data_IF_762955154509
#
_entry.id   IF_762955154509
#
_cell.length_a   1.000
_cell.length_b   1.000
_cell.length_c   1.000
_cell.angle_alpha   90.00
_cell.angle_beta   90.00
_cell.angle_gamma   90.00
#
_symmetry.space_group_name_H-M   'P 1'
#
loop_
_entity.id
_entity.type
_entity.pdbx_description
1 polymer ?
#
# COMPACT_ATOMS: atom_id res chain seq x y z
N UNK A 1 -55.15 -62.87 11.33
CA UNK A 1 -53.63 -62.68 12.28
C UNK A 1 -53.18 -61.24 12.41
N UNK A 2 -53.13 -61.39 13.33
CA UNK A 2 -52.55 -59.73 14.07
C UNK A 2 -53.40 -58.68 13.45
N UNK A 3 -54.10 -57.33 14.34
CA UNK A 3 -54.27 -57.04 15.66
C UNK A 3 -53.17 -56.57 16.52
N UNK A 4 -53.60 -54.83 16.59
CA UNK A 4 -52.99 -54.34 17.96
C UNK A 4 -51.13 -54.12 18.37
N UNK A 5 -51.01 -53.11 17.71
CA UNK A 5 -50.07 -52.07 19.04
C UNK A 5 -50.70 -50.80 18.99
N UNK A 6 -51.67 -50.07 19.44
CA UNK A 6 -51.65 -48.73 19.65
C UNK A 6 -50.76 -48.32 21.00
N UNK A 7 -49.76 -47.63 20.67
CA UNK A 7 -48.80 -47.44 21.76
C UNK A 7 -49.27 -45.77 22.45
N UNK A 8 -49.80 -45.83 23.35
CA UNK A 8 -50.03 -44.70 24.48
C UNK A 8 -48.98 -44.21 24.44
N UNK A 9 -48.08 -42.85 24.23
CA UNK A 9 -47.18 -42.18 24.98
C UNK A 9 -48.33 -41.49 26.33
N UNK A 10 -47.43 -41.64 27.62
CA UNK A 10 -48.32 -41.00 28.77
C UNK A 10 -47.68 -39.26 28.51
N UNK A 11 -48.36 -38.80 29.07
CA UNK A 11 -48.02 -37.27 28.70
C UNK A 11 -47.76 -36.74 30.10
N UNK A 12 -46.01 -36.21 29.79
CA UNK A 12 -45.07 -36.12 30.86
C UNK A 12 -46.00 -34.67 31.37
N UNK A 13 -46.20 -34.63 32.50
CA UNK A 13 -46.28 -33.60 33.09
C UNK A 13 -45.33 -32.94 33.93
N UNK A 14 -44.82 -31.25 33.18
CA UNK A 14 -43.46 -30.44 33.69
C UNK A 14 -43.13 -30.86 35.34
N UNK A 15 -41.83 -31.33 34.72
CA UNK A 15 -40.80 -30.69 36.16
C UNK A 15 -40.27 -29.56 35.64
N UNK A 16 -40.49 -28.44 36.46
CA UNK A 16 -39.45 -27.18 36.49
C UNK A 16 -37.94 -27.49 36.98
N UNK A 17 -37.35 -27.59 35.34
CA UNK A 17 -35.83 -27.54 35.32
C UNK A 17 -35.33 -26.16 35.15
N UNK A 18 -33.99 -26.02 35.87
CA UNK A 18 -33.96 -24.25 35.55
C UNK A 18 -34.12 -24.06 34.34
N UNK A 19 -34.97 -22.36 34.12
CA UNK A 19 -35.20 -21.83 32.80
C UNK A 19 -33.83 -21.94 32.62
N UNK A 20 -33.45 -22.46 30.63
CA UNK A 20 -32.52 -21.89 30.39
C UNK A 20 -32.59 -20.67 29.81
N UNK A 21 -31.71 -19.58 30.91
CA UNK A 21 -31.71 -18.66 30.77
C UNK A 21 -30.61 -18.07 28.68
N UNK A 22 -31.47 -16.96 28.15
CA UNK A 22 -31.18 -16.86 27.07
C UNK A 22 -29.29 -16.50 26.81
N UNK A 23 -28.40 -17.14 26.29
CA UNK A 23 -27.24 -16.78 26.28
C UNK A 23 -26.88 -15.19 26.63
N UNK A 24 -26.07 -14.68 27.69
CA UNK A 24 -25.53 -13.65 27.62
C UNK A 24 -24.80 -13.03 26.81
N UNK A 25 -25.10 -12.56 25.51
CA UNK A 25 -24.39 -11.80 24.98
C UNK A 25 -23.73 -10.44 25.26
N UNK A 26 -23.59 -10.43 26.70
CA UNK A 26 -22.68 -9.12 27.10
C UNK A 26 -21.10 -9.58 27.03
N UNK A 27 -21.00 -10.25 25.59
CA UNK A 27 -19.22 -9.72 25.42
C UNK A 27 -19.18 -8.58 25.63
N UNK A 28 -18.01 -7.80 26.59
CA UNK A 28 -17.37 -6.98 26.58
C UNK A 28 -17.53 -6.41 25.07
N UNK A 29 -18.25 -5.21 24.34
CA UNK A 29 -18.13 -4.92 22.89
C UNK A 29 -16.69 -4.41 22.93
N UNK A 30 -15.84 -5.20 22.26
CA UNK A 30 -14.91 -4.22 22.64
C UNK A 30 -14.86 -3.21 21.21
N UNK A 31 -14.98 -2.08 21.62
CA UNK A 31 -14.45 -1.08 21.18
C UNK A 31 -13.11 -1.06 20.21
N UNK A 32 -13.71 -0.77 18.83
CA UNK A 32 -12.41 -0.97 18.24
C UNK A 32 -11.80 0.25 18.62
N UNK A 33 -10.36 0.82 17.85
CA UNK A 33 -9.78 1.69 18.14
C UNK A 33 -10.19 3.03 17.32
N UNK A 34 -10.85 2.65 16.26
CA UNK A 34 -11.38 4.05 15.49
C UNK A 34 -12.58 4.74 16.27
N UNK A 35 -13.64 3.54 16.72
CA UNK A 35 -15.18 3.67 17.53
C UNK A 35 -14.31 4.70 19.04
N UNK A 36 -12.94 4.05 19.69
CA UNK A 36 -12.85 5.18 20.81
C UNK A 36 -11.78 6.34 20.35
N UNK A 37 -11.38 6.23 19.26
CA UNK A 37 -10.83 7.94 18.52
C UNK A 37 -12.34 8.23 18.31
N UNK A 38 -12.95 7.98 18.10
CA UNK A 38 -14.17 9.17 17.88
C UNK A 38 -14.97 9.20 18.85
N UNK A 39 -14.99 8.73 20.22
CA UNK A 39 -15.30 8.80 21.44
C UNK A 39 -14.62 9.95 22.48
N UNK A 40 -13.03 9.64 21.90
CA UNK A 40 -12.24 10.48 22.42
C UNK A 40 -11.92 12.11 21.72
N UNK A 41 -12.90 12.02 20.47
CA UNK A 41 -12.93 13.20 19.87
C UNK A 41 -11.30 13.58 19.22
N UNK A 42 -11.15 12.25 19.00
CA UNK A 42 -9.39 12.03 17.95
C UNK A 42 -10.04 11.56 16.79
N UNK A 43 -9.29 11.91 15.75
CA UNK A 43 -9.19 11.56 14.34
C UNK A 43 -9.46 10.09 14.45
N UNK A 44 -10.44 9.45 13.76
CA UNK A 44 -10.51 7.99 13.57
C UNK A 44 -9.23 6.85 12.06
N UNK A 45 -9.13 8.08 11.99
CA UNK A 45 -8.09 7.83 10.82
C UNK A 45 -6.93 6.94 11.53
N UNK A 46 -6.91 5.50 11.37
CA UNK A 46 -5.74 4.42 11.77
C UNK A 46 -4.39 4.61 10.90
N UNK A 47 -3.27 5.11 11.34
CA UNK A 47 -1.74 4.86 10.91
C UNK A 47 -1.52 2.97 10.67
N UNK A 48 -1.10 2.67 9.52
CA UNK A 48 -0.33 1.50 9.06
C UNK A 48 0.78 0.95 10.84
N UNK A 49 0.77 0.07 11.05
CA UNK A 49 1.64 -0.34 12.34
C UNK A 49 3.09 -0.39 12.41
N UNK A 50 3.54 -0.73 13.14
CA UNK A 50 5.28 -1.08 13.14
C UNK A 50 5.51 -2.47 12.36
N UNK A 51 4.07 -3.53 12.04
CA UNK A 51 4.65 -4.60 10.91
C UNK A 51 4.97 -4.39 9.75
N UNK A 52 3.75 -3.80 9.16
CA UNK A 52 3.96 -2.92 7.60
C UNK A 52 5.23 -2.27 7.32
N UNK A 53 5.49 -1.00 8.62
CA UNK A 53 6.52 -0.24 8.42
C UNK A 53 8.39 -0.94 8.18
N UNK A 54 7.82 -2.03 9.11
CA UNK A 54 9.06 -3.10 8.91
C UNK A 54 9.37 -3.88 7.63
N UNK A 55 8.26 -4.05 7.07
CA UNK A 55 7.89 -4.64 5.97
C UNK A 55 8.02 -4.08 4.60
N UNK A 56 7.90 -2.66 4.59
CA UNK A 56 8.27 -1.50 4.13
C UNK A 56 9.77 -1.13 3.91
N UNK A 57 10.21 -1.17 5.52
CA UNK A 57 11.57 -1.41 5.34
C UNK A 57 12.12 -2.28 4.46
N UNK A 58 12.05 -3.12 4.71
CA UNK A 58 12.66 -4.33 3.83
C UNK A 58 12.79 -4.31 2.90
N UNK A 59 11.61 -3.70 2.17
CA UNK A 59 11.48 -3.54 0.33
C UNK A 59 11.88 -2.54 -0.05
N UNK A 60 12.17 -1.81 1.25
CA UNK A 60 12.86 -0.59 0.31
C UNK A 60 14.65 -0.66 0.63
N UNK A 61 14.67 -1.31 1.53
CA UNK A 61 16.59 -2.24 1.19
C UNK A 61 16.64 -3.07 0.20
N UNK A 62 15.24 -4.18 -0.06
CA UNK A 62 15.69 -4.62 -1.56
C UNK A 62 15.67 -3.75 -2.28
N UNK A 63 15.43 -2.83 -2.42
CA UNK A 63 15.21 -1.79 -3.59
C UNK A 63 16.60 -1.64 -3.78
N UNK A 64 16.91 -0.86 -2.38
CA UNK A 64 18.46 -0.28 -2.49
C UNK A 64 19.50 -1.41 -2.72
N UNK A 65 19.33 -2.77 -2.72
CA UNK A 65 20.18 -3.94 -2.94
C UNK A 65 20.14 -4.37 -3.87
N UNK A 66 18.98 -4.41 -4.73
CA UNK A 66 18.61 -4.57 -6.07
C UNK A 66 19.24 -3.71 -6.97
N UNK A 67 19.12 -2.32 -6.67
CA UNK A 67 20.09 -1.20 -7.50
C UNK A 67 21.20 -1.01 -7.72
N UNK A 68 21.83 -1.56 -6.42
CA UNK A 68 23.51 -1.40 -6.12
C UNK A 68 24.02 -2.70 -7.07
N UNK A 69 23.10 -3.97 -7.39
CA UNK A 69 23.41 -5.02 -8.30
C UNK A 69 23.39 -4.75 -9.98
N UNK A 70 22.46 -3.61 -10.14
CA UNK A 70 22.12 -3.03 -11.01
C UNK A 70 20.81 -3.16 -11.64
N UNK A 71 20.90 -3.04 -12.64
CA UNK A 71 18.81 -2.96 -13.18
C UNK A 71 18.31 -4.02 -13.09
N UNK A 72 18.85 -5.16 -13.47
CA UNK A 72 17.86 -6.20 -13.40
C UNK A 72 18.07 -7.03 -11.94
N UNK A 73 18.69 -6.55 -11.29
CA UNK A 73 18.69 -6.83 -10.13
C UNK A 73 17.70 -6.47 -9.06
N UNK A 74 17.52 -4.71 -9.51
CA UNK A 74 16.11 -4.33 -9.17
C UNK A 74 14.67 -4.49 -9.48
N UNK A 75 14.62 -5.34 -10.51
CA UNK A 75 13.55 -5.94 -11.13
C UNK A 75 12.83 -6.26 -10.04
N UNK A 76 13.00 -7.49 -9.46
CA UNK A 76 12.62 -8.28 -8.59
C UNK A 76 11.75 -7.71 -7.63
N UNK A 77 12.46 -6.91 -6.60
CA UNK A 77 11.97 -5.95 -5.58
C UNK A 77 10.75 -5.23 -6.52
N UNK A 78 10.88 -4.24 -7.12
CA UNK A 78 10.03 -3.21 -8.21
C UNK A 78 8.74 -3.84 -8.52
N UNK A 79 8.93 -5.30 -9.24
CA UNK A 79 8.03 -6.22 -9.37
C UNK A 79 7.28 -6.35 -8.72
N UNK A 80 7.43 -6.69 -6.94
CA UNK A 80 7.31 -7.25 -6.15
C UNK A 80 6.47 -6.19 -5.58
N UNK A 81 6.95 -4.63 -5.70
CA UNK A 81 6.18 -3.31 -5.33
C UNK A 81 4.92 -2.99 -5.62
N UNK A 82 5.07 -3.22 -7.11
CA UNK A 82 3.87 -2.74 -7.97
C UNK A 82 2.68 -4.13 -7.83
N UNK A 83 2.81 -5.35 -7.25
CA UNK A 83 1.82 -5.99 -7.12
C UNK A 83 1.20 -5.65 -5.97
N UNK A 84 2.05 -5.34 -4.59
CA UNK A 84 1.42 -5.08 -3.78
C UNK A 84 1.21 -3.44 -3.76
N UNK A 85 1.14 -2.99 -4.83
CA UNK A 85 0.78 -1.12 -4.92
C UNK A 85 -0.47 -1.39 -5.66
N UNK A 86 -0.76 -2.39 -6.32
CA UNK A 86 -2.07 -2.60 -7.61
C UNK A 86 -3.04 -3.17 -6.33
N UNK A 87 -2.74 -4.85 -5.89
CA UNK A 87 -3.91 -4.95 -4.74
C UNK A 87 -3.95 -4.29 -3.76
N UNK A 88 -2.79 -3.52 -2.71
CA UNK A 88 -3.36 -2.31 -2.06
C UNK A 88 -4.03 -1.12 -1.91
N UNK A 89 -3.99 -0.55 -3.28
CA UNK A 89 -4.80 0.27 -3.69
C UNK A 89 -6.49 -0.64 -3.86
N UNK A 90 -6.73 -1.34 -4.25
CA UNK A 90 -8.15 -2.11 -4.63
C UNK A 90 -8.60 -2.42 -3.03
N UNK A 91 -7.62 -2.90 -2.18
CA UNK A 91 -8.13 -3.20 -0.95
C UNK A 91 -8.28 -1.73 -0.04
N UNK A 92 -7.94 -0.88 -0.20
CA UNK A 92 -8.27 0.43 0.54
C UNK A 92 -9.29 0.70 -0.06
N UNK A 93 -10.01 0.50 -1.67
CA UNK A 93 -10.68 0.93 -1.98
C UNK A 93 -12.57 -0.10 -1.65
N UNK A 94 -12.05 -0.92 -0.53
CA UNK A 94 -12.70 -1.85 -0.46
C UNK A 94 -13.50 -2.73 -1.98
N UNK A 95 -12.69 -2.63 -2.82
CA UNK A 95 -13.07 -3.70 -4.26
C UNK A 95 -12.41 -5.02 -3.79
N UNK A 96 -11.95 -5.67 -2.70
CA UNK A 96 -11.25 -7.08 -3.54
C UNK A 96 -12.40 -8.08 -3.01
N UNK A 97 -12.03 -9.40 -3.71
CA UNK A 97 -11.11 -9.48 -4.99
C UNK A 97 -11.26 -8.78 -6.33
N UNK A 98 -10.95 -7.64 -6.87
CA UNK A 98 -11.57 -7.65 -8.25
C UNK A 98 -10.42 -7.57 -8.98
N UNK A 99 -10.25 -8.97 -9.38
CA UNK A 99 -9.14 -9.69 -9.83
C UNK A 99 -8.69 -9.03 -11.39
N UNK A 100 -9.51 -8.70 -12.19
CA UNK A 100 -9.19 -8.12 -13.29
C UNK A 100 -8.79 -6.77 -13.25
N UNK A 101 -9.39 -5.57 -12.47
CA UNK A 101 -8.55 -4.60 -12.45
C UNK A 101 -7.08 -4.72 -11.27
N UNK A 102 -7.14 -5.40 -10.84
CA UNK A 102 -5.64 -5.87 -10.26
C UNK A 102 -4.58 -6.30 -10.73
N UNK A 103 -5.04 -7.02 -11.72
CA UNK A 103 -4.14 -7.90 -13.17
C UNK A 103 -4.19 -6.44 -14.41
N UNK A 104 -4.96 -5.88 -14.18
CA UNK A 104 -4.81 -4.35 -15.18
C UNK A 104 -3.70 -3.57 -14.58
N UNK A 105 -4.13 -2.86 -13.71
CA UNK A 105 -3.42 -1.91 -12.70
C UNK A 105 -1.41 -3.02 -12.87
N UNK A 106 -1.61 -4.01 -12.48
CA UNK A 106 0.09 -4.87 -12.14
C UNK A 106 0.29 -4.77 -13.85
N UNK A 107 -0.07 -5.14 -14.29
CA UNK A 107 0.24 -4.95 -16.04
C UNK A 107 0.40 -3.66 -16.51
N UNK A 108 0.08 -2.65 -16.13
CA UNK A 108 0.39 -1.33 -16.15
C UNK A 108 1.90 -0.73 -15.98
N UNK A 109 2.36 -1.29 -14.86
CA UNK A 109 3.66 -1.33 -14.40
C UNK A 109 4.69 -2.12 -15.02
N UNK A 110 4.08 -3.70 -15.44
CA UNK A 110 5.30 -4.18 -16.04
C UNK A 110 5.44 -3.72 -17.59
N UNK A 111 4.59 -3.30 -17.88
CA UNK A 111 4.66 -2.30 -19.34
C UNK A 111 5.26 -1.51 -19.38
N UNK A 112 5.25 -0.39 -18.40
CA UNK A 112 6.17 0.72 -18.17
C UNK A 112 7.57 0.02 -17.88
N UNK A 113 8.02 -1.07 -17.33
CA UNK A 113 9.20 -1.55 -16.95
C UNK A 113 9.69 -2.00 -18.32
N UNK A 114 8.87 -2.36 -18.67
CA UNK A 114 8.98 -3.05 -20.28
C UNK A 114 9.76 -2.11 -21.40
N UNK A 115 8.86 -1.44 -21.65
CA UNK A 115 9.27 -0.39 -22.15
C UNK A 115 10.46 0.33 -21.67
N UNK A 116 10.81 0.93 -20.84
CA UNK A 116 11.96 1.99 -20.40
C UNK A 116 13.30 1.07 -20.63
N UNK A 117 13.09 -0.54 -20.27
CA UNK A 117 14.27 -1.53 -20.89
C UNK A 117 14.69 -1.27 -22.27
N UNK A 118 13.63 -0.91 -23.02
CA UNK A 118 13.43 -1.35 -24.22
C UNK A 118 13.78 -0.01 -25.40
N UNK A 119 13.41 1.29 -24.43
CA UNK A 119 13.75 2.32 -24.89
C UNK A 119 15.21 3.16 -24.05
N UNK A 120 15.81 2.38 -23.13
CA UNK A 120 16.46 3.00 -22.17
C UNK A 120 16.41 4.01 -21.41
N UNK A 121 17.34 4.24 -20.10
CA UNK A 121 17.37 4.64 -18.95
C UNK A 121 16.90 6.58 -19.25
N UNK A 122 17.32 7.27 -20.57
CA UNK A 122 17.53 8.25 -20.64
C UNK A 122 15.78 8.39 -21.23
N UNK A 123 14.99 7.62 -21.11
CA UNK A 123 13.75 8.18 -22.51
C UNK A 123 13.07 7.27 -20.94
N UNK A 124 12.84 7.94 -19.46
CA UNK A 124 12.12 6.81 -18.59
C UNK A 124 11.08 8.08 -18.68
N UNK A 125 11.19 8.95 -18.71
CA UNK A 125 10.08 10.16 -18.49
C UNK A 125 8.72 9.61 -19.78
N UNK A 126 9.02 10.12 -20.93
CA UNK A 126 8.57 9.14 -22.12
C UNK A 126 7.64 8.25 -22.16
N UNK A 127 8.38 6.91 -21.23
CA UNK A 127 8.38 5.63 -21.29
C UNK A 127 6.94 5.42 -20.30
N UNK A 128 7.42 6.19 -19.38
CA UNK A 128 6.08 6.34 -17.92
C UNK A 128 5.00 6.90 -18.43
N UNK A 129 5.10 8.27 -19.06
CA UNK A 129 3.87 9.27 -19.65
C UNK A 129 3.27 8.71 -20.51
N UNK A 130 4.00 7.86 -21.89
CA UNK A 130 3.70 6.75 -22.61
C UNK A 130 2.90 5.71 -22.03
N UNK A 131 3.42 5.21 -21.41
CA UNK A 131 2.23 4.12 -20.53
C UNK A 131 0.96 4.79 -19.92
N UNK A 132 1.26 5.99 -18.91
CA UNK A 132 -0.07 6.18 -18.38
C UNK A 132 -1.31 6.38 -19.51
N UNK A 133 -0.52 7.75 -20.42
CA UNK A 133 -1.65 7.63 -21.60
C UNK A 133 -2.35 6.34 -22.24
N UNK A 134 -1.74 5.60 -22.36
CA UNK A 134 -2.28 4.59 -23.00
C UNK A 134 -3.00 3.59 -21.86
N UNK A 135 -2.76 3.30 -20.89
CA UNK A 135 -3.25 2.43 -19.78
C UNK A 135 -4.79 3.41 -19.29
N UNK A 136 -4.78 4.75 -19.30
CA UNK A 136 -5.79 5.74 -19.03
C UNK A 136 -6.53 5.19 -20.12
N UNK A 137 -6.46 5.38 -21.01
CA UNK A 137 -7.40 5.45 -22.92
C UNK A 137 -7.73 4.24 -22.32
N UNK A 138 -6.85 2.81 -22.18
CA UNK A 138 -7.24 1.68 -22.12
C UNK A 138 -8.11 1.42 -21.15
N UNK A 139 -8.50 1.59 -19.99
CA UNK A 139 -9.37 1.55 -18.57
C UNK A 139 -10.30 2.17 -19.02
N UNK A 140 -10.80 3.44 -19.82
CA UNK A 140 -11.59 4.18 -20.40
C UNK A 140 -12.44 3.63 -21.72
N UNK A 141 -11.82 2.75 -22.20
CA UNK A 141 -12.70 1.73 -23.39
C UNK A 141 -13.42 0.58 -22.84
N UNK A 142 -12.28 0.26 -21.91
CA UNK A 142 -12.44 -1.18 -20.68
C UNK A 142 -14.05 -0.55 -20.24
N UNK A 143 -13.93 0.66 -19.14
CA UNK A 143 -15.30 0.98 -18.37
C UNK A 143 -16.36 1.40 -19.64
N UNK A 144 -16.27 1.65 -20.80
CA UNK A 144 -17.54 2.19 -21.93
C UNK A 144 -17.62 0.75 -22.38
N UNK A 145 -17.11 -0.28 -22.13
CA UNK A 145 -18.16 -1.81 -22.59
C UNK A 145 -18.89 -2.18 -21.32
N UNK A 146 -18.64 -1.63 -20.29
CA UNK A 146 -19.33 -1.82 -19.27
C UNK A 146 -20.68 -1.93 -18.88
N UNK A 147 -21.48 -3.22 -18.81
CA UNK A 147 -22.86 -3.21 -18.86
C UNK A 147 -22.92 -2.99 -16.78
N UNK A 148 -22.02 -2.53 -15.57
CA UNK A 148 -22.47 -1.76 -14.83
C UNK A 148 -23.13 -0.70 -14.29
N UNK A 149 -24.00 -0.51 -13.55
CA UNK A 149 -24.57 1.14 -13.65
C UNK A 149 -23.11 1.83 -13.25
N UNK A 150 -24.04 3.14 -13.83
CA UNK A 150 -23.09 4.76 -13.68
C UNK A 150 -22.39 4.65 -12.68
N UNK A 151 -22.46 4.60 -11.27
CA UNK A 151 -21.95 4.97 -10.12
C UNK A 151 -21.19 3.60 -9.97
N UNK A 152 -21.42 2.27 -10.07
CA UNK A 152 -20.76 1.65 -9.94
C UNK A 152 -19.21 1.51 -11.10
N UNK A 153 -19.97 1.93 -12.38
CA UNK A 153 -18.33 2.11 -13.18
C UNK A 153 -17.41 3.22 -12.80
N UNK A 154 -18.19 4.20 -12.88
CA UNK A 154 -17.39 5.65 -12.02
C UNK A 154 -16.52 4.84 -10.72
N UNK A 155 -16.88 4.59 -10.04
CA UNK A 155 -16.03 3.91 -8.77
C UNK A 155 -14.86 3.16 -9.23
N UNK A 156 -15.26 2.19 -10.03
CA UNK A 156 -14.28 0.98 -10.68
C UNK A 156 -13.01 1.79 -11.33
N UNK A 157 -13.82 2.81 -12.19
CA UNK A 157 -12.93 3.32 -13.30
C UNK A 157 -11.52 4.12 -12.47
N UNK A 158 -12.04 5.11 -11.21
CA UNK A 158 -11.23 5.89 -10.68
C UNK A 158 -10.38 4.74 -9.41
N UNK A 159 -10.52 3.78 -9.44
CA UNK A 159 -9.72 2.84 -8.51
C UNK A 159 -9.04 2.40 -9.20
N UNK A 160 -8.99 1.61 -10.58
CA UNK A 160 -8.46 0.89 -11.88
C UNK A 160 -7.36 1.91 -12.13
N UNK A 161 -7.65 3.24 -12.21
CA UNK A 161 -6.65 4.19 -12.84
C UNK A 161 -6.00 4.58 -12.22
N UNK A 162 -6.48 4.91 -11.13
CA UNK A 162 -5.12 5.49 -9.83
C UNK A 162 -4.24 4.03 -9.47
N UNK A 163 -4.97 3.27 -9.12
CA UNK A 163 -4.28 1.71 -8.53
C UNK A 163 -2.74 1.95 -10.12
N UNK A 164 -3.36 1.83 -11.62
CA UNK A 164 -2.66 1.47 -12.49
C UNK A 164 -1.57 2.36 -12.68
N UNK A 165 -2.17 4.44 -12.34
CA UNK A 165 -1.02 5.13 -12.50
C UNK A 165 0.11 4.94 -11.19
N UNK A 166 -0.39 4.26 -10.34
CA UNK A 166 0.79 4.00 -8.89
C UNK A 166 1.81 3.16 -9.13
N UNK A 167 1.45 2.24 -9.87
CA UNK A 167 1.88 0.87 -10.57
C UNK A 167 2.98 1.52 -11.71
N UNK A 168 2.67 2.08 -12.49
CA UNK A 168 3.24 2.67 -13.48
C UNK A 168 4.19 3.41 -13.10
N UNK A 169 3.92 4.65 -11.98
CA UNK A 169 4.72 5.91 -11.48
C UNK A 169 5.87 4.82 -10.37
N UNK A 170 5.80 3.48 -10.00
CA UNK A 170 6.64 3.27 -9.49
C UNK A 170 7.60 2.72 -10.37
N UNK A 171 8.35 2.32 -11.88
CA UNK A 171 8.98 2.58 -12.62
C UNK A 171 9.79 3.30 -12.69
N UNK A 172 9.21 4.95 -11.86
CA UNK A 172 10.30 5.77 -11.63
C UNK A 172 11.82 5.41 -11.10
N UNK A 173 11.41 4.45 -10.02
CA UNK A 173 12.79 3.50 -9.59
C UNK A 173 13.89 2.68 -10.28
N UNK A 174 13.09 2.14 -11.27
CA UNK A 174 13.56 1.66 -12.13
C UNK A 174 14.67 3.02 -13.41
N UNK A 175 14.19 3.60 -13.60
CA UNK A 175 14.21 5.26 -14.12
C UNK A 175 15.45 6.08 -13.54
N UNK A 176 15.26 6.18 -12.65
CA UNK A 176 16.43 6.80 -11.29
C UNK A 176 17.74 6.41 -11.66
N UNK A 177 18.51 6.87 -11.48
CA UNK A 177 20.48 6.74 -11.41
C UNK A 177 20.46 5.46 -9.89
N UNK A 178 20.93 4.63 -9.97
CA UNK A 178 21.38 3.57 -9.23
C UNK A 178 21.05 3.85 -7.61
N UNK A 179 22.28 4.72 -7.19
CA UNK A 179 22.51 5.70 -5.78
C UNK A 179 21.48 6.36 -5.60
N UNK A 180 20.58 7.20 -6.35
CA UNK A 180 19.26 7.86 -5.97
C UNK A 180 18.64 6.65 -5.20
N UNK A 181 18.44 5.42 -6.00
CA UNK A 181 17.64 4.79 -5.42
C UNK A 181 18.04 3.86 -3.85
N UNK A 182 19.23 3.73 -4.25
CA UNK A 182 19.93 3.11 -2.71
C UNK A 182 19.71 3.80 -1.75
N UNK A 183 19.84 5.67 -2.18
CA UNK A 183 19.35 6.80 -0.89
C UNK A 183 17.78 6.67 -0.63
N UNK A 184 17.16 6.76 -1.83
CA UNK A 184 15.74 6.69 -1.63
C UNK A 184 15.51 5.28 -0.58
N UNK A 185 15.54 4.50 -1.15
CA UNK A 185 15.14 3.07 -0.40
C UNK A 185 15.60 3.46 1.09
N UNK A 186 16.73 3.67 1.27
CA UNK A 186 17.05 3.28 2.72
C UNK A 186 16.04 4.86 3.63
N UNK A 187 16.29 5.38 3.02
CA UNK A 187 15.84 6.84 3.63
C UNK A 187 13.89 6.56 3.73
N UNK A 188 13.27 6.18 2.66
CA UNK A 188 11.84 5.56 3.26
C UNK A 188 11.89 4.76 4.26
N UNK A 189 13.02 3.48 4.58
CA UNK A 189 13.01 2.58 5.43
C UNK A 189 12.71 3.28 6.34
N UNK A 190 13.92 4.62 6.87
CA UNK A 190 14.22 4.71 8.36
C UNK A 190 12.83 6.19 8.52
N UNK A 191 12.24 6.56 7.76
CA UNK A 191 10.75 7.38 7.57
C UNK A 191 10.04 6.64 7.96
N UNK A 192 10.04 5.41 7.82
CA UNK A 192 8.63 4.67 8.16
C UNK A 192 8.31 3.64 9.58
N UNK A 193 9.64 3.44 9.71
CA UNK A 193 10.40 3.01 10.93
C UNK A 193 10.06 4.13 11.82
N UNK A 194 10.72 5.43 11.86
CA UNK A 194 10.70 6.80 13.04
C UNK A 194 9.15 6.95 12.74
N UNK A 195 8.58 6.94 12.05
CA UNK A 195 7.09 7.46 12.21
C UNK A 195 6.29 6.29 12.63
N UNK A 196 6.74 5.39 12.91
CA UNK A 196 5.57 3.87 13.46
C UNK A 196 6.03 3.82 14.86
N UNK A 197 6.84 5.15 15.36
CA UNK A 197 7.36 5.11 16.98
C UNK A 197 6.12 5.28 17.70
N UNK A 198 5.89 5.51 18.94
CA UNK A 198 4.96 6.00 19.72
C UNK A 198 4.68 6.86 20.49
N UNK A 199 5.21 7.76 19.20
CA UNK A 199 5.31 9.87 19.41
C UNK A 199 4.28 10.28 19.23
N UNK A 200 4.23 11.75 19.70
CA UNK A 200 2.89 12.17 19.29
C UNK A 200 3.05 12.97 18.02
N UNK A 201 1.51 12.60 17.24
CA UNK A 201 1.25 13.19 15.80
C UNK A 201 2.41 13.92 14.99
N UNK A 202 2.52 14.86 15.61
CA UNK A 202 3.26 16.35 14.98
C UNK A 202 4.72 15.89 15.01
N UNK A 203 5.28 15.11 15.82
CA UNK A 203 6.67 14.60 16.65
C UNK A 203 7.12 13.86 15.80
N UNK A 204 5.70 12.49 15.15
CA UNK A 204 6.27 11.35 14.83
C UNK A 204 6.76 12.66 13.04
N UNK A 205 6.17 13.19 12.40
CA UNK A 205 6.26 13.48 11.28
C UNK A 205 7.64 14.28 11.36
N UNK A 206 8.13 14.77 11.93
CA UNK A 206 9.34 15.51 12.67
C UNK A 206 10.01 14.62 12.70
N UNK A 207 10.33 13.02 13.27
CA UNK A 207 11.23 12.11 13.87
C UNK A 207 11.84 11.44 12.71
N UNK A 208 10.07 11.42 11.64
CA UNK A 208 10.04 10.53 10.36
C UNK A 208 11.29 11.68 9.24
N UNK A 209 11.00 12.54 9.37
CA UNK A 209 11.64 13.27 7.94
C UNK A 209 13.12 13.88 8.39
N UNK A 210 13.49 14.02 9.71
CA UNK A 210 15.01 13.89 10.15
C UNK A 210 15.70 12.17 9.95
N UNK A 211 14.99 11.57 10.42
CA UNK A 211 15.58 10.18 10.14
C UNK A 211 15.88 10.04 8.50
N UNK A 212 14.74 10.48 7.57
CA UNK A 212 14.90 9.77 6.68
C UNK A 212 16.05 11.28 5.80
N UNK A 213 16.34 12.14 6.39
CA UNK A 213 17.16 12.90 5.71
C UNK A 213 18.39 12.68 6.49
N UNK A 214 18.68 12.00 7.65
CA UNK A 214 20.11 11.01 8.37
C UNK A 214 19.96 10.32 7.31
N UNK A 215 19.66 9.07 7.41
CA UNK A 215 19.91 8.03 6.53
C UNK A 215 20.00 8.35 5.32
N UNK A 216 19.41 9.59 4.60
CA UNK A 216 19.73 10.23 3.18
C UNK A 216 21.59 10.76 2.77
N UNK A 217 21.53 11.30 4.09
CA UNK A 217 23.33 11.60 4.42
C UNK A 217 24.39 10.57 4.48
N UNK A 218 23.87 9.40 5.30
CA UNK A 218 24.44 8.20 5.84
C UNK A 218 24.92 7.62 4.36
N UNK A 219 23.69 7.19 3.66
CA UNK A 219 24.09 6.56 2.43
C UNK A 219 24.21 7.43 1.60
N UNK A 220 23.97 8.39 1.24
CA UNK A 220 24.76 9.57 0.28
C UNK A 220 26.03 9.48 0.16
N UNK A 221 26.45 9.67 1.48
CA UNK A 221 28.52 9.66 1.88
C UNK A 221 29.14 8.20 1.40
N UNK A 222 27.91 6.91 0.89
CA UNK A 222 28.63 5.99 0.46
C UNK A 222 28.47 5.79 -1.17
N UNK A 223 27.57 7.00 -1.65
CA UNK A 223 27.55 7.30 -3.07
C UNK A 223 28.43 8.34 -3.88
N UNK A 224 27.88 8.54 -4.86
CA UNK A 224 28.01 10.06 -5.60
C UNK A 224 27.58 10.89 -5.24
N UNK A 225 26.65 10.58 -4.65
CA UNK A 225 25.42 11.76 -3.62
C UNK A 225 25.95 12.50 -2.99
N UNK A 226 27.54 12.04 -1.93
CA UNK A 226 27.34 12.95 -1.19
C UNK A 226 26.95 13.35 -0.06
N UNK A 227 27.12 14.62 0.55
CA UNK A 227 25.79 15.51 1.04
C UNK A 227 24.68 15.61 0.56
N UNK A 228 24.82 15.83 -0.39
CA UNK A 228 23.31 16.30 -1.22
C UNK A 228 22.40 14.96 -1.17
N UNK A 229 22.10 13.65 -0.88
CA UNK A 229 21.79 12.81 -0.30
C UNK A 229 20.99 13.01 1.29
N UNK A 230 21.18 13.81 1.31
CA UNK A 230 20.19 14.82 2.39
C UNK A 230 18.91 15.37 1.62
N UNK A 231 18.58 15.97 0.77
CA UNK A 231 17.49 16.68 -0.01
C UNK A 231 16.71 15.28 -0.27
N UNK A 232 17.57 14.64 -1.68
CA UNK A 232 16.79 12.99 -1.73
C UNK A 232 16.39 12.49 -0.70
N UNK A 233 16.63 12.40 0.36
CA UNK A 233 16.25 11.45 1.34
C UNK A 233 14.66 12.25 1.95
N UNK A 234 15.25 13.71 2.21
CA UNK A 234 13.99 14.57 2.91
C UNK A 234 12.74 14.37 2.04
N UNK A 235 12.94 14.87 0.23
CA UNK A 235 12.27 14.42 -0.80
C UNK A 235 11.27 12.92 -0.83
N UNK A 236 12.34 12.11 -0.35
CA UNK A 236 11.20 10.90 -0.57
C UNK A 236 11.04 10.38 0.88
N UNK A 237 11.50 10.96 1.84
CA UNK A 237 10.56 11.06 3.00
C UNK A 237 9.70 11.43 3.31
N UNK A 238 9.35 12.96 2.69
CA UNK A 238 7.65 13.44 2.58
C UNK A 238 7.20 12.90 1.54
N UNK A 239 7.48 12.39 0.98
CA UNK A 239 6.42 11.04 -0.49
C UNK A 239 6.46 10.08 0.27
N UNK A 240 7.08 9.29 0.82
CA UNK A 240 6.51 8.30 1.85
C UNK A 240 5.74 8.22 3.05
N UNK A 241 5.66 9.79 4.03
CA UNK A 241 4.76 10.08 4.73
C UNK A 241 3.04 10.52 3.84
N UNK A 242 3.45 10.81 2.79
CA UNK A 242 1.82 11.14 2.16
C UNK A 242 1.66 9.50 1.64
N UNK A 243 2.37 8.90 0.77
CA UNK A 243 2.07 7.19 1.03
C UNK A 243 1.74 6.78 2.28
N UNK A 244 1.77 7.09 3.09
CA UNK A 244 1.66 6.39 4.79
C UNK A 244 -0.29 6.84 4.61
N UNK A 245 -0.01 8.31 4.40
CA UNK A 245 -1.49 9.06 5.01
C UNK A 245 -2.32 8.41 4.23
N UNK A 246 -1.82 8.17 2.74
CA UNK A 246 -3.20 7.77 1.83
C UNK A 246 -3.38 5.97 2.14
N UNK A 247 -2.54 5.53 2.80
CA UNK A 247 -2.88 4.15 3.25
C UNK A 247 -3.30 3.83 4.70
N UNK A 248 -4.08 4.87 5.47
CA UNK A 248 -4.30 5.27 6.69
C UNK A 248 -5.85 5.03 6.48
N UNK A 249 -6.44 4.78 7.08
CA UNK A 249 -7.32 4.17 7.21
C UNK A 249 -8.80 4.07 8.17
N UNK A 250 -10.03 4.29 8.64
CA UNK A 250 -10.90 4.22 9.10
C UNK A 250 -11.61 3.36 9.79
N UNK A 251 -11.45 2.19 8.72
CA UNK A 251 -11.91 0.92 8.82
C UNK A 251 -10.61 -0.09 9.80
N UNK A 252 -10.99 -0.88 10.42
CA UNK A 252 -10.28 -1.49 11.56
C UNK A 252 -9.88 -2.50 10.94
N UNK A 253 -9.27 -2.61 9.32
CA UNK A 253 -8.79 -3.93 8.89
C UNK A 253 -7.32 -3.84 8.58
N UNK A 254 -7.08 -5.23 9.28
CA UNK A 254 -5.42 -5.55 9.48
C UNK A 254 -4.66 -5.46 8.21
N UNK A 255 -5.64 -6.42 6.97
CA UNK A 255 -4.96 -6.77 5.87
C UNK A 255 -4.80 -5.93 5.17
N UNK A 256 -5.99 -4.90 4.91
CA UNK A 256 -5.78 -3.59 3.84
C UNK A 256 -4.54 -2.31 4.53
N UNK A 257 -4.01 -2.48 6.14
CA UNK A 257 -3.35 -1.65 6.63
C UNK A 257 -2.08 -2.11 5.92
N UNK A 258 -1.80 -3.56 5.96
CA UNK A 258 -1.12 -4.60 5.48
C UNK A 258 -0.27 -3.77 4.53
N UNK A 259 -1.20 -4.61 3.38
CA UNK A 259 -0.75 -4.34 1.44
C UNK A 259 -0.55 -3.07 1.31
N UNK A 260 -1.76 -1.76 1.92
CA UNK A 260 -1.18 -0.90 1.47
C UNK A 260 -0.21 0.12 1.98
N UNK A 261 -0.24 -0.15 3.31
CA UNK A 261 0.94 0.38 4.10
C UNK A 261 2.62 -0.06 3.89
N UNK A 262 2.46 -1.02 3.18
CA UNK A 262 3.91 -1.51 3.02
C UNK A 262 4.31 -1.18 1.49
N UNK A 263 3.54 -0.99 0.53
CA UNK A 263 3.49 -0.51 -0.72
C UNK A 263 4.06 1.12 -0.88
N UNK A 264 2.24 1.80 -0.19
CA UNK A 264 2.47 2.93 -0.81
C UNK A 264 3.45 4.38 -0.46
N UNK A 265 3.91 3.82 0.43
CA UNK A 265 5.66 5.08 1.10
C UNK A 265 6.29 4.67 -0.13
N UNK A 266 6.92 3.80 -0.47
CA UNK A 266 8.16 3.31 -1.38
C UNK A 266 7.35 3.92 -2.98
N UNK A 267 6.10 3.58 -3.48
CA UNK A 267 5.83 4.05 -4.67
C UNK A 267 5.06 5.53 -4.80
N UNK A 268 5.13 6.28 -3.53
CA UNK A 268 4.62 7.62 -3.56
C UNK A 268 6.18 8.40 -3.97
N UNK A 269 7.38 7.53 -3.48
CA UNK A 269 8.87 8.05 -3.49
C UNK A 269 8.93 8.04 -4.42
N UNK A 270 8.75 7.38 -5.83
CA UNK A 270 9.42 6.83 -6.39
C UNK A 270 9.71 8.34 -7.82
N UNK A 271 8.57 9.06 -7.66
CA UNK A 271 9.19 10.28 -8.53
C UNK A 271 9.93 11.07 -7.84
N UNK A 272 10.29 11.76 -6.18
CA UNK A 272 11.09 12.28 -6.18
C UNK A 272 12.34 11.54 -6.11
N UNK A 273 12.41 10.18 -5.79
CA UNK A 273 13.91 9.56 -6.10
C UNK A 273 14.36 9.37 -7.44
N UNK A 274 13.67 9.55 -8.63
CA UNK A 274 13.92 10.01 -10.01
C UNK A 274 14.12 11.47 -10.78
N UNK A 275 13.14 12.59 -9.95
CA UNK A 275 13.77 13.96 -10.28
C UNK A 275 14.54 14.22 -9.62
N UNK A 276 14.50 14.39 -8.05
CA UNK A 276 15.92 14.71 -7.54
C UNK A 276 17.35 13.86 -7.60
N UNK A 277 17.34 12.94 -7.83
CA UNK A 277 18.48 11.88 -8.33
C UNK A 277 18.69 11.74 -9.50
N UNK A 278 18.13 13.16 -10.92
CA UNK A 278 18.58 13.11 -12.10
C UNK A 278 19.29 14.81 -11.54
N UNK A 279 18.36 15.57 -10.83
CA UNK A 279 18.78 16.48 -10.62
C UNK A 279 20.19 16.51 -9.66
N UNK A 280 20.91 16.19 -8.65
CA UNK A 280 21.55 16.22 -7.93
C UNK A 280 22.68 15.36 -8.46
N UNK A 281 22.53 14.06 -9.43
CA UNK A 281 23.68 13.53 -10.15
C UNK A 281 24.25 14.49 -11.16
#
# INVERSE_FOLDING_TARGET
RWASVIRVFPEVVGDDGPAYSSPTTSGNTRITDAQRARAEGRSPIIEPGMQPAALTAVLGLLLAGGAALGPYGLLLPLVLLQALTAAGWFRLNGMWPARQGIALAFAGGLVADGALLAVGRENAAPAILGTLGAWVLLCLVLQLRSHADPDERMYGLMATVASAALTVIATGHLGAAPDAVVVGGIAVAAAVLAKALPLPGPVSVVAALLASAGAGIAAGGLTDLGASGAVLGLGAGVCALVGLRAASYDYPSRFVHMTAGIALPLTAAAPAVYLLGRALA
#
